data_IF_419461505178
#
_entry.id   IF_419461505178
#
_cell.length_a   1.000
_cell.length_b   1.000
_cell.length_c   1.000
_cell.angle_alpha   90.00
_cell.angle_beta   90.00
_cell.angle_gamma   90.00
#
_symmetry.space_group_name_H-M   'P 1'
#
loop_
_entity.id
_entity.type
_entity.pdbx_description
1 polymer ?
#
# COMPACT_ATOMS: atom_id res chain seq x y z
N UNK A 1 -6.16 -31.47 1.21
CA UNK A 1 -5.93 -30.36 1.17
C UNK A 1 -7.48 -29.80 2.08
N UNK A 2 -7.38 -28.68 2.90
CA UNK A 2 -8.16 -28.85 3.36
C UNK A 2 -8.57 -26.49 2.95
N UNK A 3 -10.22 -26.87 2.97
CA UNK A 3 -10.82 -25.29 1.91
C UNK A 3 -10.79 -24.26 2.88
N UNK A 4 -10.32 -24.39 4.19
CA UNK A 4 -10.23 -23.41 5.42
C UNK A 4 -8.81 -22.81 4.87
N UNK A 5 -7.65 -22.73 4.29
CA UNK A 5 -6.54 -22.31 4.36
C UNK A 5 -6.84 -21.57 2.95
N UNK A 6 -7.87 -22.18 2.02
CA UNK A 6 -8.08 -21.07 0.73
C UNK A 6 -8.29 -19.76 0.64
N UNK A 7 -9.69 -19.42 1.90
CA UNK A 7 -9.93 -18.33 2.52
C UNK A 7 -9.13 -17.38 3.17
N UNK A 8 -7.95 -17.63 3.94
CA UNK A 8 -7.25 -17.17 4.22
C UNK A 8 -5.82 -16.12 3.74
N UNK A 9 -5.68 -17.15 2.20
CA UNK A 9 -5.49 -16.01 1.29
C UNK A 9 -6.06 -14.71 0.72
N UNK A 10 -7.32 -15.00 0.33
CA UNK A 10 -7.99 -13.91 0.19
C UNK A 10 -8.64 -13.02 1.71
N UNK A 11 -8.33 -12.76 2.30
CA UNK A 11 -7.81 -12.33 3.61
C UNK A 11 -7.18 -11.83 4.19
N UNK A 12 -5.95 -12.23 3.64
CA UNK A 12 -4.63 -11.95 4.01
C UNK A 12 -3.67 -10.46 3.55
N UNK A 13 -2.76 -10.25 4.21
CA UNK A 13 -2.18 -9.00 3.78
C UNK A 13 -1.62 -8.33 2.42
N UNK A 14 -1.80 -9.25 1.64
CA UNK A 14 -2.29 -9.15 0.07
C UNK A 14 -3.15 -8.66 -0.61
N UNK A 15 -4.10 -8.82 -0.03
CA UNK A 15 -5.95 -8.49 -0.15
C UNK A 15 -6.04 -6.95 0.15
N UNK A 16 -5.46 -6.59 0.96
CA UNK A 16 -5.27 -4.99 1.70
C UNK A 16 -4.32 -4.40 1.03
N UNK A 17 -3.23 -4.79 0.03
CA UNK A 17 -2.31 -4.34 -1.07
C UNK A 17 -3.38 -3.76 -2.22
N UNK A 18 -3.93 -4.89 -2.60
CA UNK A 18 -5.05 -4.24 -3.74
C UNK A 18 -6.23 -3.02 -3.96
N UNK A 19 -6.27 -2.30 -2.76
CA UNK A 19 -6.66 -1.26 -2.55
C UNK A 19 -6.07 -0.28 -3.28
N UNK A 20 -6.66 -0.15 -4.68
CA UNK A 20 -6.28 0.68 -5.38
C UNK A 20 -7.33 2.10 -5.35
N UNK A 21 -7.33 2.81 -5.26
CA UNK A 21 -7.88 3.79 -5.70
C UNK A 21 -7.71 4.74 -7.36
N UNK A 22 -8.39 4.76 -8.06
CA UNK A 22 -8.38 5.01 -9.33
C UNK A 22 -8.71 6.64 -9.49
N UNK A 23 -8.19 7.39 -10.16
CA UNK A 23 -8.19 8.81 -10.20
C UNK A 23 -7.87 9.33 -11.68
N UNK A 24 -8.67 9.72 -12.57
CA UNK A 24 -8.69 9.43 -13.71
C UNK A 24 -8.38 8.37 -14.00
N UNK A 25 -7.12 8.34 -15.46
CA UNK A 25 -6.77 6.81 -16.31
C UNK A 25 -5.44 6.36 -15.04
N UNK A 26 -5.13 6.77 -13.80
CA UNK A 26 -4.25 6.14 -13.11
C UNK A 26 -4.17 5.76 -11.86
N UNK A 27 -4.47 4.15 -11.72
CA UNK A 27 -4.63 3.27 -10.42
C UNK A 27 -3.75 3.39 -9.45
N UNK A 28 -3.74 3.70 -8.76
CA UNK A 28 -2.47 4.50 -7.77
C UNK A 28 -2.84 3.55 -6.17
N UNK A 29 -1.87 3.18 -4.94
CA UNK A 29 -2.23 2.84 -4.09
C UNK A 29 -2.71 3.87 -3.36
N UNK A 30 -3.99 3.48 -2.32
CA UNK A 30 -4.19 4.30 -1.42
C UNK A 30 -3.30 4.50 -0.44
N UNK A 31 -1.96 4.80 -0.17
CA UNK A 31 -1.13 4.57 0.64
C UNK A 31 -0.06 5.14 0.08
N UNK A 32 0.36 5.62 -1.45
CA UNK A 32 0.81 6.19 -2.31
C UNK A 32 -0.03 7.74 -2.64
N UNK A 33 -1.05 7.49 -2.82
CA UNK A 33 -1.47 8.75 -2.90
C UNK A 33 -1.97 9.56 -1.19
N UNK A 34 -2.04 8.76 -0.03
CA UNK A 34 -2.03 9.89 0.86
C UNK A 34 -0.69 10.28 1.23
N UNK A 35 0.34 9.62 0.71
CA UNK A 35 2.06 10.18 0.55
C UNK A 35 2.01 11.34 -0.18
N UNK A 36 1.33 11.64 -1.49
CA UNK A 36 1.28 12.34 -2.55
C UNK A 36 0.24 13.32 -1.63
N UNK A 37 -0.60 13.16 -1.41
CA UNK A 37 -1.47 14.39 -0.58
C UNK A 37 -0.69 14.56 0.79
N UNK A 38 -0.08 14.24 1.23
CA UNK A 38 0.95 14.67 2.21
C UNK A 38 2.04 15.43 1.95
N UNK A 39 2.59 15.22 0.93
CA UNK A 39 3.96 15.96 0.41
C UNK A 39 3.49 17.08 -0.67
N UNK A 40 2.62 17.38 -0.74
CA UNK A 40 1.84 18.43 -1.53
C UNK A 40 1.83 19.28 -0.29
N UNK A 41 1.23 18.58 0.61
CA UNK A 41 0.51 19.85 1.32
C UNK A 41 2.37 20.42 2.04
N UNK A 42 3.31 19.60 2.44
CA UNK A 42 4.58 20.24 2.80
C UNK A 42 5.44 20.75 1.38
N UNK A 43 5.29 20.40 -0.10
CA UNK A 43 5.69 21.46 -1.03
C UNK A 43 5.45 22.88 -1.01
N UNK A 44 3.73 22.75 -0.86
CA UNK A 44 3.34 24.07 -0.92
C UNK A 44 4.38 25.41 -0.29
N UNK A 45 4.63 25.42 1.13
CA UNK A 45 5.12 26.25 1.97
C UNK A 45 6.93 26.77 1.46
N UNK A 46 7.54 24.66 1.04
CA UNK A 46 8.84 24.93 0.25
C UNK A 46 8.82 25.50 -1.03
N UNK A 47 7.81 25.85 -1.93
CA UNK A 47 7.38 26.28 -2.96
C UNK A 47 7.59 27.49 -2.56
N UNK A 48 6.57 28.58 -2.18
CA UNK A 48 6.27 29.39 -2.06
C UNK A 48 7.59 30.35 -1.27
N UNK A 49 8.37 29.78 -0.37
CA UNK A 49 9.34 30.09 -0.40
C UNK A 49 10.50 30.39 -1.05
N UNK A 50 10.92 29.63 -2.03
CA UNK A 50 11.57 28.81 -3.23
C UNK A 50 11.28 30.11 -4.54
N UNK A 51 10.00 30.25 -4.38
CA UNK A 51 9.32 31.44 -5.00
C UNK A 51 9.78 32.94 -4.94
N UNK A 52 9.83 32.85 -3.24
CA UNK A 52 9.95 34.24 -2.90
C UNK A 52 11.44 34.57 -3.04
N UNK A 53 12.50 33.41 -2.98
CA UNK A 53 14.11 33.84 -3.64
C UNK A 53 14.37 33.86 -4.83
N UNK A 54 13.96 33.19 -5.42
CA UNK A 54 14.17 32.82 -6.92
C UNK A 54 13.09 33.17 -7.99
N UNK A 55 11.99 33.58 -7.89
CA UNK A 55 10.99 33.90 -8.33
C UNK A 55 10.38 32.52 -9.05
N UNK A 56 9.89 32.89 -10.20
CA UNK A 56 9.64 31.64 -11.34
C UNK A 56 10.38 30.65 -11.37
N UNK A 57 11.43 30.51 -11.46
CA UNK A 57 12.48 29.21 -10.98
C UNK A 57 11.84 28.06 -9.77
N UNK A 58 11.20 29.00 -8.91
CA UNK A 58 11.00 28.00 -7.36
C UNK A 58 9.78 27.28 -7.94
N UNK A 59 8.62 27.39 -9.45
CA UNK A 59 8.07 26.38 -9.29
C UNK A 59 8.34 25.18 -9.49
N UNK A 60 9.82 25.24 -9.95
CA UNK A 60 10.72 23.59 -10.23
C UNK A 60 10.31 22.96 -8.92
N UNK A 61 10.57 23.75 -7.90
CA UNK A 61 10.72 22.89 -6.38
C UNK A 61 9.33 22.34 -6.22
N UNK A 62 8.25 22.26 -6.90
CA UNK A 62 7.02 21.92 -6.61
C UNK A 62 7.02 20.17 -6.94
N UNK A 63 7.78 20.05 -8.31
CA UNK A 63 7.43 18.50 -8.80
C UNK A 63 8.73 17.81 -7.93
N UNK A 64 9.92 18.49 -7.84
CA UNK A 64 11.46 17.97 -7.25
C UNK A 64 10.78 17.92 -5.91
N UNK A 65 9.89 18.42 -4.83
CA UNK A 65 9.97 17.83 -3.30
C UNK A 65 8.83 16.90 -3.45
N UNK A 66 7.70 16.36 -4.56
CA UNK A 66 6.87 15.88 -4.53
C UNK A 66 7.29 14.24 -5.24
N UNK A 67 7.96 14.19 -6.08
CA UNK A 67 8.80 13.48 -6.69
C UNK A 67 9.77 12.67 -5.38
N UNK A 68 10.94 13.39 -4.61
CA UNK A 68 11.27 13.09 -3.36
C UNK A 68 10.49 12.65 -2.60
N UNK A 69 9.44 13.20 -2.42
CA UNK A 69 8.39 12.10 -1.88
C UNK A 69 7.65 11.11 -2.09
N UNK A 70 7.40 10.61 -2.81
CA UNK A 70 7.13 9.57 -3.93
C UNK A 70 8.44 8.67 -4.02
N UNK A 71 9.75 9.24 -4.29
CA UNK A 71 10.79 7.97 -4.25
C UNK A 71 11.38 7.79 -3.17
N UNK A 72 10.99 8.58 -1.71
CA UNK A 72 11.23 7.79 -0.41
C UNK A 72 10.50 6.73 0.07
N UNK A 73 9.39 7.16 -0.36
CA UNK A 73 8.16 5.88 0.03
C UNK A 73 8.25 4.49 -0.98
N UNK A 74 8.57 5.30 -2.26
CA UNK A 74 8.16 3.73 -3.43
C UNK A 74 9.77 3.38 -3.51
N UNK A 75 10.83 3.59 -3.41
CA UNK A 75 12.30 3.45 -3.36
C UNK A 75 12.09 1.91 -2.31
N UNK A 76 11.59 0.64 -2.60
CA UNK A 76 11.77 -0.43 -1.84
C UNK A 76 13.44 -0.82 -1.42
N UNK A 77 13.88 -1.16 -0.73
CA UNK A 77 15.58 -1.86 -0.53
C UNK A 77 15.61 -3.13 -1.18
N UNK A 78 16.23 -2.89 -2.31
CA UNK A 78 16.53 -4.30 -3.22
C UNK A 78 17.65 -5.47 -2.43
N UNK A 79 18.40 -4.25 -1.52
CA UNK A 79 18.92 -5.78 -0.59
C UNK A 79 18.88 -5.94 0.74
N UNK A 80 19.07 -7.39 0.90
CA UNK A 80 18.36 -7.53 2.26
C UNK A 80 16.74 -8.20 2.09
N UNK A 81 16.25 -8.66 3.77
CA UNK A 81 14.86 -8.39 4.33
C UNK A 81 14.16 -7.37 3.51
N UNK A 82 13.29 -7.51 2.34
CA UNK A 82 12.83 -5.95 1.73
C UNK A 82 11.80 -5.46 2.75
N UNK A 83 12.16 -4.13 3.45
CA UNK A 83 12.19 -3.43 4.28
C UNK A 83 11.68 -2.17 3.02
N UNK A 84 10.67 -1.39 3.46
CA UNK A 84 10.62 -0.23 3.11
C UNK A 84 11.51 0.97 3.66
N UNK A 85 11.93 1.71 2.67
CA UNK A 85 13.12 2.92 2.98
C UNK A 85 12.72 3.41 4.19
N UNK A 86 11.47 4.38 3.92
CA UNK A 86 11.04 4.65 5.18
C UNK A 86 11.36 4.09 6.95
N UNK A 87 11.11 2.88 6.55
CA UNK A 87 10.89 2.17 8.28
C UNK A 87 12.98 1.90 8.12
N UNK A 88 13.69 1.50 7.15
CA UNK A 88 14.87 1.56 7.51
C UNK A 88 15.86 2.70 7.86
N UNK A 89 15.41 3.72 7.51
CA UNK A 89 15.75 5.01 8.00
C UNK A 89 15.30 5.48 9.67
N UNK A 90 14.27 5.18 10.60
CA UNK A 90 13.43 4.73 11.76
C UNK A 90 14.07 3.91 12.44
N UNK A 91 14.56 2.58 11.78
CA UNK A 91 15.24 1.45 12.55
C UNK A 91 16.51 2.21 12.91
N UNK A 92 17.42 2.73 11.62
CA UNK A 92 18.79 3.45 12.20
C UNK A 92 18.91 4.19 13.08
N UNK A 93 17.80 5.05 12.74
CA UNK A 93 17.43 6.16 14.06
C UNK A 93 17.49 5.67 15.52
N UNK A 94 16.49 5.03 15.48
CA UNK A 94 16.18 4.49 16.65
C UNK A 94 17.25 3.72 17.31
N UNK A 95 18.08 2.66 16.52
CA UNK A 95 19.39 1.73 16.86
C UNK A 95 20.30 2.72 17.13
N UNK A 96 20.55 3.77 16.80
CA UNK A 96 21.54 5.09 17.63
C UNK A 96 21.01 5.05 18.21
N UNK A 97 20.20 5.51 18.99
CA UNK A 97 19.59 5.84 20.09
C UNK A 97 19.79 5.03 21.55
N UNK A 98 19.35 4.18 21.10
CA UNK A 98 19.43 2.96 21.98
C UNK A 98 20.84 1.79 22.05
N UNK A 99 22.01 2.47 21.40
CA UNK A 99 22.55 1.07 20.92
C UNK A 99 22.04 -0.39 20.81
N UNK A 100 21.07 -0.44 20.16
CA UNK A 100 20.40 -1.85 19.80
C UNK A 100 20.00 -2.31 18.49
N UNK A 101 20.49 -3.51 18.16
CA UNK A 101 20.15 -3.41 16.42
C UNK A 101 18.43 -4.00 16.43
N UNK A 102 17.80 -2.87 15.54
CA UNK A 102 16.61 -3.10 15.53
C UNK A 102 16.31 -3.83 14.10
N UNK A 103 14.96 -4.81 14.03
CA UNK A 103 14.78 -5.42 12.61
C UNK A 103 13.11 -5.13 12.85
N UNK A 104 12.67 -4.38 11.55
CA UNK A 104 11.70 -4.19 11.63
C UNK A 104 10.61 -3.51 12.94
N UNK A 105 11.43 -2.93 13.50
CA UNK A 105 10.98 -1.88 14.50
C UNK A 105 10.57 -2.49 15.31
N UNK A 106 11.57 -3.83 16.04
CA UNK A 106 11.80 -4.57 17.15
C UNK A 106 13.23 -4.67 17.58
N UNK A 107 13.47 -4.75 18.57
CA UNK A 107 14.93 -4.48 19.45
C UNK A 107 15.17 -6.40 19.25
N UNK A 108 16.32 -6.21 18.71
CA UNK A 108 16.76 -7.92 19.09
C UNK A 108 17.85 -8.02 20.12
N UNK A 109 17.54 -8.62 21.22
CA UNK A 109 18.61 -8.31 22.10
C UNK A 109 19.75 -9.51 21.40
N UNK A 110 20.96 -8.36 21.57
CA UNK A 110 22.01 -9.55 20.90
C UNK A 110 22.96 -10.49 22.20
N UNK A 111 22.34 -10.22 23.07
CA UNK A 111 22.96 -10.83 24.18
C UNK A 111 22.78 -11.99 24.32
N UNK A 112 21.61 -12.44 23.63
CA UNK A 112 20.99 -13.88 23.95
C UNK A 112 21.20 -14.76 22.44
N UNK A 113 21.68 -14.26 21.64
CA UNK A 113 21.85 -14.85 20.18
C UNK A 113 23.78 -14.83 20.62
N UNK A 114 23.63 -16.56 20.83
CA UNK A 114 24.95 -17.57 20.81
C UNK A 114 25.15 -17.10 18.91
N UNK A 115 26.41 -17.00 19.14
CA UNK A 115 27.27 -16.13 17.92
C UNK A 115 26.92 -17.63 16.87
N UNK A 116 25.65 -17.42 16.08
CA UNK A 116 25.03 -18.17 15.32
C UNK A 116 25.31 -17.50 13.93
N UNK A 117 26.95 -17.72 13.90
CA UNK A 117 27.26 -17.11 12.12
C UNK A 117 26.68 -17.01 11.66
N UNK A 118 26.24 -15.29 10.83
CA UNK A 118 25.11 -15.19 10.23
C UNK A 118 25.86 -15.75 8.51
N UNK A 119 24.91 -17.47 8.32
CA UNK A 119 25.33 -17.75 7.61
C UNK A 119 24.70 -16.71 5.89
N UNK A 120 26.30 -16.37 5.33
CA UNK A 120 26.00 -15.44 4.09
C UNK A 120 25.64 -16.34 2.90
N UNK A 121 24.27 -16.52 2.62
CA UNK A 121 22.69 -17.46 1.85
C UNK A 121 23.84 -16.95 0.31
N UNK A 122 25.21 -16.73 -0.02
CA UNK A 122 25.88 -16.47 -1.00
C UNK A 122 26.96 -17.76 -1.26
N UNK A 123 26.39 -19.33 -0.71
CA UNK A 123 26.64 -19.79 -1.75
C UNK A 123 25.67 -20.39 -2.85
N UNK A 124 27.13 -20.09 -3.79
CA UNK A 124 26.10 -20.30 -5.12
C UNK A 124 25.25 -21.83 -5.29
N UNK A 125 24.53 -22.17 -5.30
CA UNK A 125 23.14 -22.69 -5.58
C UNK A 125 23.88 -23.80 -6.54
N UNK A 126 25.34 -24.54 -6.41
CA UNK A 126 25.62 -25.50 -6.64
C UNK A 126 24.28 -26.69 -6.99
N UNK A 127 23.57 -27.01 -7.52
CA UNK A 127 22.65 -27.79 -7.80
C UNK A 127 22.90 -29.06 -6.96
N UNK A 128 22.30 -29.40 -5.93
CA UNK A 128 22.15 -31.38 -5.57
C UNK A 128 21.92 -32.00 -6.76
N UNK A 129 22.68 -32.88 -7.64
CA UNK A 129 22.49 -34.01 -8.69
C UNK A 129 22.12 -34.64 -7.97
N UNK A 130 22.16 -34.68 -6.64
CA UNK A 130 21.75 -36.33 -5.28
C UNK A 130 20.55 -36.12 -4.89
N UNK A 131 19.65 -35.94 -5.05
CA UNK A 131 17.99 -36.61 -4.76
C UNK A 131 18.18 -37.66 -5.10
N UNK A 132 18.27 -38.65 -3.72
CA UNK A 132 18.19 -40.61 -4.50
C UNK A 132 16.52 -40.42 -4.82
N UNK A 133 16.43 -41.05 -6.25
CA UNK A 133 15.69 -41.08 -6.90
C UNK A 133 14.87 -42.41 -6.18
N UNK A 134 13.72 -42.26 -6.23
CA UNK A 134 12.85 -43.68 -5.47
C UNK A 134 12.72 -44.35 -4.21
N UNK A 135 11.97 -43.56 -3.18
CA UNK A 135 11.16 -44.60 -2.59
C UNK A 135 10.07 -45.00 -3.35
N UNK A 136 9.27 -46.18 -3.82
CA UNK A 136 7.96 -46.44 -4.43
C UNK A 136 7.12 -46.10 -3.38
N UNK A 137 6.43 -44.72 -3.16
CA UNK A 137 5.40 -44.93 -2.39
C UNK A 137 4.36 -46.70 -2.39
N UNK A 138 4.70 -47.19 -1.33
CA UNK A 138 3.67 -48.60 -0.81
C UNK A 138 2.51 -48.15 -1.37
N UNK A 139 1.94 -48.93 -1.67
CA UNK A 139 0.25 -49.26 -2.28
C UNK A 139 -0.43 -49.46 -0.97
N UNK A 140 -1.01 -47.80 -0.67
CA UNK A 140 -2.31 -47.46 0.66
C UNK A 140 -3.34 -48.66 0.19
N UNK A 141 -4.17 -49.40 1.00
CA UNK A 141 -5.15 -50.10 0.53
C UNK A 141 -6.37 -49.17 0.81
N UNK A 142 -6.81 -49.55 -0.73
CA UNK A 142 -8.21 -49.38 -1.11
C UNK A 142 -9.51 -49.36 -0.03
N UNK A 143 -9.61 -49.41 0.87
CA UNK A 143 -10.89 -48.96 1.16
C UNK A 143 -11.43 -47.25 1.65
N UNK A 144 -11.79 -46.38 0.35
CA UNK A 144 -12.42 -45.27 0.61
C UNK A 144 -14.28 -45.82 0.68
N UNK A 145 -14.70 -46.11 1.84
CA UNK A 145 -16.49 -46.16 1.62
C UNK A 145 -16.82 -44.75 1.25
N UNK A 146 -17.78 -44.48 0.01
CA UNK A 146 -17.92 -43.62 0.00
C UNK A 146 -19.78 -42.97 0.54
N UNK A 147 -19.52 -42.45 1.24
CA UNK A 147 -20.83 -41.19 1.80
C UNK A 147 -21.84 -40.85 0.71
N UNK A 148 -22.88 -41.86 1.00
CA UNK A 148 -24.12 -41.99 0.27
C UNK A 148 -24.74 -40.67 0.23
N UNK A 149 -24.46 -39.95 -0.57
CA UNK A 149 -25.36 -38.41 -0.82
C UNK A 149 -26.66 -38.64 -0.79
N UNK A 150 -27.22 -38.03 -0.07
CA UNK A 150 -28.63 -37.35 0.61
C UNK A 150 -28.49 -36.60 0.38
N UNK A 151 -29.84 -36.70 -0.89
CA UNK A 151 -30.16 -35.52 -1.63
C UNK A 151 -30.78 -34.56 -0.29
N UNK A 152 -30.38 -33.45 -0.77
CA UNK A 152 -31.09 -31.77 -0.48
C UNK A 152 -29.94 -30.90 -0.20
N UNK A 153 -30.32 -29.90 -1.65
CA UNK A 153 -29.77 -28.68 -1.64
C UNK A 153 -31.19 -27.66 -1.92
N UNK A 154 -31.01 -26.59 -1.12
CA UNK A 154 -32.12 -26.23 -1.64
C UNK A 154 -32.29 -25.12 -2.70
N UNK A 155 -32.96 -24.81 -3.70
CA UNK A 155 -32.79 -23.80 -4.66
C UNK A 155 -32.44 -22.90 -4.43
N UNK A 156 -31.63 -22.47 -4.06
CA UNK A 156 -31.70 -20.55 -4.14
C UNK A 156 -31.80 -19.81 -5.19
N UNK A 157 -32.80 -19.82 -5.17
CA UNK A 157 -33.41 -18.60 -6.27
C UNK A 157 -32.57 -17.03 -6.20
N UNK A 158 -31.80 -17.67 -7.58
CA UNK A 158 -30.76 -16.18 -7.81
C UNK A 158 -31.84 -14.82 -8.13
N UNK A 159 -32.56 -14.61 -8.00
CA UNK A 159 -33.06 -13.31 -8.24
C UNK A 159 -31.77 -12.48 -8.23
N UNK A 160 -32.13 -11.98 -10.08
CA UNK A 160 -31.13 -10.92 -10.63
C UNK A 160 -31.78 -9.84 -10.38
N UNK A 161 -30.81 -8.81 -9.51
CA UNK A 161 -30.58 -7.65 -9.39
C UNK A 161 -30.88 -6.88 -10.99
N UNK A 162 -32.12 -6.59 -11.60
CA UNK A 162 -32.14 -5.66 -12.01
C UNK A 162 -31.92 -4.02 -11.75
N UNK A 163 -30.23 -3.77 -12.21
CA UNK A 163 -29.80 -2.72 -11.82
C UNK A 163 -30.92 -1.57 -12.88
N UNK A 164 -31.52 -0.93 -12.53
CA UNK A 164 -32.18 0.38 -13.02
C UNK A 164 -30.99 0.83 -13.38
N UNK A 165 -30.73 1.32 -15.13
CA UNK A 165 -29.51 2.76 -15.11
C UNK A 165 -30.09 3.76 -14.37
N UNK A 166 -29.40 4.36 -13.33
CA UNK A 166 -29.35 5.59 -13.23
C UNK A 166 -28.38 6.48 -13.80
N UNK A 167 -28.99 6.81 -14.84
CA UNK A 167 -28.44 8.45 -15.78
C UNK A 167 -28.46 9.30 -14.50
N UNK A 168 -27.29 9.83 -14.01
CA UNK A 168 -26.70 11.06 -13.24
C UNK A 168 -26.27 12.22 -14.71
N UNK A 169 -27.54 12.69 -14.69
CA UNK A 169 -27.22 13.66 -15.57
C UNK A 169 -26.18 14.69 -14.70
N UNK A 170 -25.12 15.50 -15.32
CA UNK A 170 -23.99 15.94 -14.33
C UNK A 170 -24.40 17.63 -14.66
N UNK A 171 -25.19 18.03 -15.04
CA UNK A 171 -24.97 19.33 -15.80
C UNK A 171 -25.93 20.03 -14.78
N UNK A 172 -26.62 19.92 -13.44
CA UNK A 172 -27.18 20.79 -13.03
C UNK A 172 -26.36 21.46 -11.62
N UNK A 173 -25.16 20.89 -11.46
CA UNK A 173 -24.51 21.62 -10.35
C UNK A 173 -23.26 22.82 -11.20
N UNK A 174 -23.58 23.10 -12.55
CA UNK A 174 -22.39 24.09 -12.67
C UNK A 174 -22.75 25.34 -12.54
N UNK A 175 -24.14 25.75 -12.52
CA UNK A 175 -24.87 27.10 -12.61
C UNK A 175 -25.00 27.76 -11.50
N UNK A 176 -25.21 26.72 -10.32
CA UNK A 176 -25.14 27.02 -8.94
C UNK A 176 -23.84 27.73 -8.52
N UNK A 177 -22.73 27.56 -8.90
CA UNK A 177 -21.70 27.78 -8.51
C UNK A 177 -20.99 28.92 -9.01
N UNK A 178 -21.58 29.23 -10.82
CA UNK A 178 -21.31 30.45 -11.11
C UNK A 178 -22.09 31.90 -10.22
N UNK A 179 -23.06 31.54 -9.91
CA UNK A 179 -23.70 32.58 -9.32
C UNK A 179 -23.15 33.18 -7.62
N UNK A 180 -22.36 31.98 -7.06
CA UNK A 180 -21.89 32.76 -5.69
C UNK A 180 -20.66 33.41 -5.43
N UNK A 181 -19.70 33.26 -6.78
CA UNK A 181 -18.54 33.72 -7.46
C UNK A 181 -18.65 35.20 -7.70
N UNK A 182 -19.89 35.99 -8.33
CA UNK A 182 -20.04 37.19 -8.51
C UNK A 182 -21.05 37.72 -7.39
N UNK A 183 -21.04 37.69 -6.57
CA UNK A 183 -21.68 38.31 -5.50
C UNK A 183 -20.90 40.09 -5.43
N UNK A 184 -21.06 41.22 -5.69
CA UNK A 184 -20.84 42.23 -5.04
C UNK A 184 -20.28 42.25 -3.56
N UNK A 185 -19.00 42.33 -2.95
CA UNK A 185 -18.67 42.60 -1.85
C UNK A 185 -19.15 43.59 -1.80
N UNK A 186 -19.95 44.40 -1.13
CA UNK A 186 -20.84 45.74 -0.26
C UNK A 186 -20.17 45.97 1.01
N UNK A 187 -19.31 46.54 1.19
CA UNK A 187 -18.64 47.12 2.16
C UNK A 187 -19.68 48.00 2.94
N UNK A 188 -20.11 48.21 4.12
CA UNK A 188 -20.84 49.20 4.74
C UNK A 188 -20.00 50.56 5.23
N UNK A 189 -20.01 51.34 4.73
CA UNK A 189 -19.74 52.66 4.68
C UNK A 189 -19.77 53.14 6.30
N UNK A 190 -18.72 53.28 7.37
CA UNK A 190 -18.97 53.39 8.93
C UNK A 190 -18.13 55.24 8.91
N UNK A 191 -19.85 55.62 8.67
CA UNK A 191 -19.44 57.16 8.76
C UNK A 191 -19.09 57.16 10.54
N UNK A 192 -18.02 57.78 11.04
CA UNK A 192 -17.40 58.25 11.97
C UNK A 192 -17.84 59.79 12.26
N UNK A 193 -18.77 59.99 13.19
CA UNK A 193 -18.98 61.40 14.02
C UNK A 193 -18.61 61.55 15.34
#
# INVERSE_FOLDING_TARGET
>A
MNPLYVLTEMTGREAAEQRTVVIGSVELNWRLWLVLLGSFVAALPLTFLAFAFVGQLGLVTLPVVLGLGALLFYRRSTQGLQLRTYRALLDTRKARAADQFYLCGLPIDTSDSQVKRLMTTAAAYTTPSDVPRSQPLGNAPTKRRAPKRAAHLPEINTERPTHAAVGATTDDLSEDLAAALFAPSGAPDREIR
#
